data_IF_166104381819
#
_entry.id   IF_166104381819
#
_cell.length_a   1.000
_cell.length_b   1.000
_cell.length_c   1.000
_cell.angle_alpha   90.00
_cell.angle_beta   90.00
_cell.angle_gamma   90.00
#
_symmetry.space_group_name_H-M   'P 1'
#
loop_
_entity.id
_entity.type
_entity.pdbx_description
1 polymer ?
#
# COMPACT_ATOMS: atom_id res chain seq x y z
N UNK A 1 34.63 28.03 4.99
CA UNK A 1 33.87 27.52 5.80
C UNK A 1 34.36 26.36 6.26
N UNK A 2 34.88 25.87 7.30
CA UNK A 2 35.12 24.52 7.73
C UNK A 2 34.31 23.41 7.81
N UNK A 3 34.89 22.11 6.87
CA UNK A 3 33.79 20.92 6.81
C UNK A 3 33.51 20.66 8.57
N UNK A 4 33.96 21.14 9.79
CA UNK A 4 33.00 20.81 10.83
C UNK A 4 31.89 21.47 10.71
N UNK A 5 31.60 22.21 10.27
CA UNK A 5 30.31 23.00 10.26
C UNK A 5 29.24 22.47 9.21
N UNK A 6 29.62 21.86 8.33
CA UNK A 6 28.36 20.91 7.82
C UNK A 6 28.32 19.34 7.78
N UNK A 7 29.45 18.74 8.36
CA UNK A 7 29.07 17.48 9.48
C UNK A 7 27.84 17.67 10.52
N UNK A 8 28.43 19.28 11.34
CA UNK A 8 27.43 19.34 12.84
C UNK A 8 26.12 19.59 12.57
N UNK A 9 25.49 20.22 10.89
CA UNK A 9 24.35 20.20 10.67
C UNK A 9 23.47 19.35 10.18
N UNK A 10 24.53 18.20 8.94
CA UNK A 10 24.09 17.06 8.46
C UNK A 10 23.83 16.26 10.38
N UNK A 11 24.17 16.24 10.98
CA UNK A 11 24.10 15.55 12.41
C UNK A 11 23.12 15.92 13.06
N UNK A 12 22.74 17.23 13.31
CA UNK A 12 21.42 18.33 13.34
C UNK A 12 20.19 17.97 12.96
N UNK A 13 20.42 18.08 11.22
CA UNK A 13 19.05 17.58 10.66
C UNK A 13 19.06 16.10 10.55
N UNK A 14 19.99 14.91 10.82
CA UNK A 14 19.22 13.54 11.22
C UNK A 14 18.58 13.50 12.91
N UNK A 15 18.87 14.81 13.62
CA UNK A 15 18.32 14.70 14.26
C UNK A 15 16.96 15.37 15.32
N UNK A 16 16.26 15.71 13.83
CA UNK A 16 14.61 16.79 14.02
C UNK A 16 13.96 15.71 13.95
N UNK A 17 12.49 16.05 14.75
CA UNK A 17 11.52 15.60 14.69
C UNK A 17 11.26 14.65 13.13
N UNK A 18 11.23 15.70 12.24
CA UNK A 18 10.57 14.78 11.04
C UNK A 18 11.87 13.53 10.52
N UNK A 19 13.07 13.48 10.94
CA UNK A 19 14.18 12.23 10.87
C UNK A 19 13.98 11.35 11.95
N UNK A 20 13.32 11.48 12.88
CA UNK A 20 13.00 10.68 13.67
C UNK A 20 11.52 10.05 13.48
N UNK A 21 10.57 10.72 12.61
CA UNK A 21 9.01 9.79 12.16
C UNK A 21 9.69 9.79 11.12
N UNK A 22 10.25 9.64 10.31
CA UNK A 22 10.72 8.87 9.27
C UNK A 22 11.19 7.74 9.50
N UNK A 23 12.50 7.71 10.62
CA UNK A 23 13.10 5.82 11.05
C UNK A 23 11.86 5.40 11.69
N UNK A 24 11.47 6.14 12.28
CA UNK A 24 10.30 5.46 13.45
C UNK A 24 9.26 4.43 12.09
N UNK A 25 8.99 5.05 11.15
CA UNK A 25 8.35 4.80 9.65
C UNK A 25 8.75 3.62 9.00
N UNK A 26 10.07 3.82 8.84
CA UNK A 26 10.88 2.95 8.29
C UNK A 26 10.99 1.35 9.16
N UNK A 27 11.32 1.87 10.60
CA UNK A 27 11.07 0.16 12.03
C UNK A 27 9.85 -0.37 11.29
N UNK A 28 8.45 0.41 11.79
CA UNK A 28 7.74 -0.31 11.78
C UNK A 28 7.11 -1.13 10.52
N UNK A 29 7.86 -0.77 9.55
CA UNK A 29 7.17 -1.18 8.01
C UNK A 29 8.18 -2.32 7.66
N UNK A 30 9.68 -2.65 8.16
CA UNK A 30 10.46 -3.62 7.90
C UNK A 30 10.20 -4.37 8.88
N UNK A 31 9.57 -4.09 10.32
CA UNK A 31 9.12 -4.87 11.26
C UNK A 31 7.35 -5.50 10.90
N UNK A 32 6.60 -4.49 10.27
CA UNK A 32 5.40 -5.33 9.97
C UNK A 32 5.70 -6.31 8.73
N UNK A 33 6.54 -6.35 7.83
CA UNK A 33 7.11 -7.57 6.57
C UNK A 33 7.15 -8.80 7.78
N UNK A 34 8.30 -9.03 8.67
CA UNK A 34 8.38 -10.37 9.07
C UNK A 34 6.88 -10.77 10.03
N UNK A 35 6.49 -9.84 10.94
CA UNK A 35 5.32 -10.38 11.31
C UNK A 35 4.16 -10.58 10.22
N UNK A 36 3.64 -9.57 9.12
CA UNK A 36 2.78 -10.16 8.47
C UNK A 36 2.89 -10.95 7.11
N UNK A 37 4.76 -11.55 7.11
CA UNK A 37 4.88 -13.00 6.63
C UNK A 37 4.66 -13.73 7.83
N UNK A 38 5.19 -14.15 8.79
CA UNK A 38 4.53 -14.60 9.38
C UNK A 38 2.99 -14.74 9.95
N UNK A 39 2.29 -14.38 9.75
CA UNK A 39 0.81 -14.13 9.45
C UNK A 39 0.60 -15.67 8.73
N UNK A 40 1.09 -14.33 7.53
CA UNK A 40 0.67 -15.47 5.88
C UNK A 40 1.27 -16.96 5.64
N UNK A 41 2.46 -17.28 6.19
CA UNK A 41 2.82 -18.44 6.27
C UNK A 41 1.75 -19.55 7.57
N UNK A 42 1.77 -18.81 9.01
CA UNK A 42 0.48 -19.47 9.54
C UNK A 42 -0.61 -19.79 9.19
N UNK A 43 -1.42 -18.43 8.40
CA UNK A 43 -2.62 -18.92 7.70
C UNK A 43 -2.61 -19.78 6.33
N UNK A 44 -1.75 -19.86 5.79
CA UNK A 44 -1.30 -20.89 4.58
C UNK A 44 -1.39 -22.37 4.98
N UNK A 45 -0.61 -22.47 6.08
CA UNK A 45 -0.16 -23.94 6.58
C UNK A 45 -1.74 -24.18 7.38
N UNK A 46 -2.28 -23.65 8.00
CA UNK A 46 -3.49 -23.59 8.79
C UNK A 46 -5.29 -24.14 8.15
N UNK A 47 -5.06 -23.37 6.71
CA UNK A 47 -6.18 -23.10 6.01
C UNK A 47 -6.21 -23.65 4.24
N UNK A 48 -4.61 -24.08 4.42
CA UNK A 48 -4.68 -24.52 2.79
C UNK A 48 -4.86 -23.62 1.72
N UNK A 49 -4.71 -23.82 0.78
CA UNK A 49 -4.69 -22.78 -0.42
C UNK A 49 -5.91 -22.27 -0.01
N UNK A 50 -7.08 -23.26 -0.75
CA UNK A 50 -8.16 -22.92 -0.36
C UNK A 50 -9.06 -21.94 0.30
N UNK A 51 -8.88 -22.72 1.77
CA UNK A 51 -9.16 -21.50 2.87
C UNK A 51 -8.55 -19.95 2.70
N UNK A 52 -7.14 -20.09 2.77
CA UNK A 52 -6.49 -19.10 2.69
C UNK A 52 -7.00 -18.02 1.25
N UNK A 53 -7.19 -18.49 0.01
CA UNK A 53 -8.25 -17.83 -1.23
C UNK A 53 -9.09 -17.22 -0.29
N UNK A 54 -10.26 -17.99 0.37
CA UNK A 54 -11.86 -17.25 0.64
C UNK A 54 -11.31 -16.44 1.44
N UNK A 55 -9.87 -16.23 2.23
CA UNK A 55 -10.19 -14.91 3.31
C UNK A 55 -9.53 -14.25 2.51
N UNK A 56 -8.97 -13.94 1.66
CA UNK A 56 -8.10 -13.37 0.86
C UNK A 56 -9.51 -12.61 0.11
N UNK A 57 -9.70 -13.12 -0.58
CA UNK A 57 -11.15 -12.81 -1.22
C UNK A 57 -12.20 -11.72 -0.09
N UNK A 58 -12.28 -12.22 0.88
CA UNK A 58 -13.24 -11.40 1.80
C UNK A 58 -12.30 -10.08 2.54
N UNK A 59 -11.40 -10.52 2.73
CA UNK A 59 -10.30 -8.99 3.08
C UNK A 59 -10.23 -7.98 1.84
N UNK A 60 -9.89 -8.47 0.52
CA UNK A 60 -9.52 -7.69 -0.30
C UNK A 60 -10.86 -6.76 -0.96
N UNK A 61 -12.36 -7.57 -0.51
CA UNK A 61 -13.53 -6.92 -0.66
C UNK A 61 -13.86 -5.67 0.29
N UNK A 62 -13.50 -6.58 1.81
CA UNK A 62 -13.57 -5.52 2.42
C UNK A 62 -12.48 -3.98 2.41
N UNK A 63 -11.45 -4.20 2.42
CA UNK A 63 -10.64 -3.08 1.54
C UNK A 63 -11.06 -2.05 0.60
N UNK A 64 -11.54 -2.92 -0.02
CA UNK A 64 -11.93 -1.73 -1.45
C UNK A 64 -13.15 -0.90 -0.87
N UNK A 65 -14.28 -1.49 -0.09
CA UNK A 65 -15.44 -0.91 0.23
C UNK A 65 -14.91 0.03 1.29
N UNK A 66 -14.10 -0.06 2.42
CA UNK A 66 -13.20 0.41 3.18
C UNK A 66 -12.32 1.75 2.47
N UNK A 67 -12.07 1.56 1.51
CA UNK A 67 -11.50 2.40 0.52
C UNK A 67 -12.63 3.69 -0.18
N UNK A 68 -13.38 2.88 -0.96
CA UNK A 68 -14.45 3.37 -1.28
C UNK A 68 -15.22 4.30 -0.78
N UNK A 69 -15.82 3.97 0.91
CA UNK A 69 -16.12 4.85 1.61
C UNK A 69 -15.49 5.92 2.09
N UNK A 70 -13.77 6.07 2.28
CA UNK A 70 -13.41 6.95 2.66
C UNK A 70 -13.05 8.10 1.70
N UNK A 71 -13.81 7.76 0.36
CA UNK A 71 -14.12 9.10 -0.74
C UNK A 71 -12.86 10.32 -0.91
N UNK A 72 -11.65 9.81 -0.53
CA UNK A 72 -10.65 10.26 -0.46
C UNK A 72 -9.96 11.29 0.70
N UNK A 73 -11.15 11.47 1.72
CA UNK A 73 -10.90 11.86 3.18
C UNK A 73 -9.93 11.67 4.03
N UNK A 74 -9.23 10.44 3.35
CA UNK A 74 -8.17 9.71 4.52
C UNK A 74 -6.64 10.56 3.98
N UNK A 75 -6.35 11.12 2.44
CA UNK A 75 -5.21 11.80 2.42
C UNK A 75 -5.78 13.08 2.52
N UNK A 76 -6.74 13.69 2.52
CA UNK A 76 -7.26 15.38 2.44
C UNK A 76 -7.38 15.46 3.74
N UNK A 77 -7.78 14.74 4.93
CA UNK A 77 -7.23 14.58 6.42
C UNK A 77 -5.98 14.87 6.65
N UNK A 78 -5.19 13.93 6.44
CA UNK A 78 -4.22 13.96 6.95
C UNK A 78 -3.39 15.69 6.32
N UNK A 79 -3.64 16.18 5.34
CA UNK A 79 -3.38 17.78 4.70
C UNK A 79 -3.89 18.63 5.77
N UNK A 80 -5.39 18.12 5.87
CA UNK A 80 -6.20 19.65 6.74
C UNK A 80 -6.05 19.35 8.17
N UNK A 81 -6.02 18.27 8.62
CA UNK A 81 -5.76 18.09 10.42
C UNK A 81 -4.20 18.81 10.61
N UNK A 82 -3.02 18.57 9.45
CA UNK A 82 -1.91 19.48 9.80
C UNK A 82 -1.76 20.71 9.94
N UNK A 83 -2.87 21.49 8.66
CA UNK A 83 -3.40 22.99 8.74
C UNK A 83 -3.58 23.16 9.62
N UNK A 84 -5.12 22.66 10.11
CA UNK A 84 -5.51 23.34 11.08
C UNK A 84 -4.77 23.22 12.73
N UNK A 85 -4.52 22.12 12.64
CA UNK A 85 -3.43 21.58 14.02
C UNK A 85 -2.17 23.15 14.17
N UNK A 86 -1.62 22.96 13.12
CA UNK A 86 -0.88 24.30 12.92
C UNK A 86 -0.90 25.98 12.96
N UNK A 87 -2.20 25.91 12.20
CA UNK A 87 -2.92 27.31 12.37
C UNK A 87 -3.74 27.65 14.02
N UNK A 88 -3.21 26.77 14.43
CA UNK A 88 -4.51 26.62 15.84
C UNK A 88 -5.97 26.66 15.87
N UNK A 89 -6.60 26.60 14.25
CA UNK A 89 -8.18 26.71 14.22
C UNK A 89 -8.76 25.84 14.68
N UNK A 90 -9.03 25.25 16.21
CA UNK A 90 -9.34 24.09 16.68
C UNK A 90 -10.88 24.03 16.10
N UNK A 91 -11.86 25.33 16.42
CA UNK A 91 -12.97 25.51 15.89
C UNK A 91 -13.35 24.48 14.52
N UNK A 92 -12.69 25.25 13.42
CA UNK A 92 -12.36 24.56 12.10
C UNK A 92 -12.53 23.05 12.17
N UNK A 93 -11.25 22.56 12.89
CA UNK A 93 -10.61 21.45 13.01
C UNK A 93 -11.41 20.13 13.75
N UNK A 94 -12.57 20.75 14.61
CA UNK A 94 -13.54 20.42 15.53
C UNK A 94 -14.76 20.17 13.99
N UNK A 95 -15.12 20.99 13.59
CA UNK A 95 -16.00 20.88 12.53
C UNK A 95 -15.25 20.21 11.24
N UNK A 96 -14.39 20.12 10.78
CA UNK A 96 -13.80 19.17 9.85
C UNK A 96 -14.36 17.77 10.84
N UNK A 97 -13.37 17.02 11.61
CA UNK A 97 -13.64 15.94 11.70
C UNK A 97 -14.68 15.59 12.07
N UNK A 98 -15.92 16.20 12.52
CA UNK A 98 -16.97 15.82 12.26
C UNK A 98 -17.84 15.52 11.35
N UNK A 99 -17.81 16.51 10.46
CA UNK A 99 -18.16 16.46 9.03
C UNK A 99 -17.47 15.15 8.47
N UNK A 100 -16.32 15.16 8.09
CA UNK A 100 -15.37 13.81 7.72
C UNK A 100 -15.97 12.61 8.09
N UNK A 101 -16.07 12.36 9.28
CA UNK A 101 -16.88 11.39 10.34
C UNK A 101 -18.36 11.49 9.86
N UNK A 102 -19.24 11.94 9.67
CA UNK A 102 -20.67 12.00 9.30
C UNK A 102 -20.30 11.40 7.99
N UNK A 103 -20.13 12.23 7.12
CA UNK A 103 -19.97 11.63 5.69
C UNK A 103 -19.72 10.43 5.39
N UNK A 104 -18.41 10.01 6.07
CA UNK A 104 -17.35 8.80 5.99
C UNK A 104 -18.40 7.79 6.37
N UNK A 105 -19.02 7.62 7.58
CA UNK A 105 -20.05 6.75 7.87
C UNK A 105 -21.08 6.83 7.17
N UNK A 106 -22.30 7.52 6.59
CA UNK A 106 -22.73 7.64 5.47
C UNK A 106 -22.66 6.44 4.49
N UNK A 107 -21.70 7.36 3.76
CA UNK A 107 -21.03 6.27 2.67
C UNK A 107 -20.63 4.92 2.97
N UNK A 108 -20.08 4.80 4.44
CA UNK A 108 -19.79 3.19 4.42
C UNK A 108 -21.54 2.72 4.54
N UNK A 109 -22.22 3.18 5.42
CA UNK A 109 -23.74 2.33 5.37
C UNK A 109 -23.69 2.12 3.79
N UNK A 110 -23.78 3.28 2.92
CA UNK A 110 -24.44 3.09 2.06
C UNK A 110 -23.66 2.36 1.36
N UNK A 111 -22.92 1.96 1.12
CA UNK A 111 -21.70 1.13 0.44
C UNK A 111 -22.12 -0.35 1.14
N UNK A 112 -21.97 -0.72 2.27
CA UNK A 112 -22.31 -1.70 2.77
C UNK A 112 -23.67 -2.24 2.46
N UNK A 113 -24.73 -1.28 2.48
CA UNK A 113 -26.35 -1.29 2.08
C UNK A 113 -26.30 -2.18 0.41
N UNK A 114 -25.96 -1.79 -0.35
CA UNK A 114 -25.78 -2.08 -1.56
C UNK A 114 -25.13 -2.90 -1.47
N UNK A 115 -23.59 -3.51 -0.79
CA UNK A 115 -23.50 -4.54 -1.17
C UNK A 115 -23.77 -5.59 -0.68
N UNK A 116 -25.13 -5.50 0.70
CA UNK A 116 -25.88 -5.93 1.27
C UNK A 116 -26.76 -6.62 0.27
N UNK A 117 -28.00 -6.38 -0.48
CA UNK A 117 -28.82 -5.98 -1.61
C UNK A 117 -27.63 -6.83 -3.19
N UNK A 118 -27.14 -6.23 -3.41
CA UNK A 118 -26.56 -6.74 -4.86
C UNK A 118 -25.35 -7.23 -4.77
N UNK A 119 -23.98 -6.99 -4.06
CA UNK A 119 -23.05 -7.25 -3.98
C UNK A 119 -22.37 -8.46 -3.77
N UNK A 120 -23.58 -9.04 -2.36
CA UNK A 120 -23.15 -10.15 -1.76
C UNK A 120 -23.27 -11.77 -2.78
N UNK A 121 -24.47 -11.12 -3.55
CA UNK A 121 -25.10 -12.39 -4.58
C UNK A 121 -23.85 -12.89 -5.34
N UNK A 122 -22.89 -12.03 -5.95
CA UNK A 122 -22.02 -11.72 -6.97
C UNK A 122 -20.40 -12.35 -6.02
N UNK A 123 -20.61 -11.93 -5.26
CA UNK A 123 -19.30 -12.39 -3.76
C UNK A 123 -18.45 -13.34 -4.34
N UNK A 124 -17.76 -14.02 -5.02
CA UNK A 124 -16.93 -15.45 -4.95
C UNK A 124 -16.48 -16.19 -3.86
N UNK A 125 -17.37 -16.14 -3.09
CA UNK A 125 -17.11 -16.31 -1.56
C UNK A 125 -18.19 -17.43 -0.40
N UNK A 126 -19.33 -17.22 -1.29
CA UNK A 126 -20.55 -17.82 -1.14
C UNK A 126 -20.78 -17.14 0.28
N UNK A 127 -21.46 -18.05 1.70
CA UNK A 127 -21.92 -17.56 2.78
C UNK A 127 -20.69 -17.11 3.68
N UNK A 128 -19.39 -16.67 3.13
CA UNK A 128 -18.49 -16.06 3.96
C UNK A 128 -19.14 -14.26 3.49
N UNK A 129 -19.52 -14.30 2.35
CA UNK A 129 -19.39 -12.94 2.04
C UNK A 129 -19.84 -11.69 2.59
N UNK A 130 -21.18 -12.57 3.87
CA UNK A 130 -21.30 -11.91 5.23
C UNK A 130 -20.34 -11.01 5.72
N UNK A 131 -19.25 -11.37 6.02
CA UNK A 131 -18.19 -11.02 7.19
C UNK A 131 -17.49 -9.91 6.33
N UNK A 132 -17.68 -9.20 4.64
CA UNK A 132 -17.30 -8.40 4.28
C UNK A 132 -17.62 -7.38 4.57
N UNK A 133 -19.18 -7.05 5.03
CA UNK A 133 -19.89 -6.04 5.65
C UNK A 133 -19.94 -5.98 7.04
N UNK A 134 -18.97 -6.67 8.10
CA UNK A 134 -18.72 -6.65 9.17
C UNK A 134 -17.05 -6.10 9.31
N UNK A 135 -16.25 -6.50 8.13
CA UNK A 135 -14.96 -6.33 8.18
C UNK A 135 -14.67 -4.51 7.60
N UNK A 136 -15.47 -4.40 6.48
CA UNK A 136 -15.25 -2.92 5.75
C UNK A 136 -15.42 -1.96 6.66
N UNK A 137 -16.67 -1.96 7.37
CA UNK A 137 -16.43 -0.79 8.46
C UNK A 137 -15.35 -0.64 9.63
N UNK A 138 -15.11 -1.56 10.10
CA UNK A 138 -13.62 -1.91 10.77
C UNK A 138 -11.96 -1.29 10.42
N UNK A 139 -12.16 -1.64 9.18
CA UNK A 139 -10.79 -0.86 8.30
C UNK A 139 -11.18 0.21 7.94
N UNK A 140 -12.34 1.03 7.72
CA UNK A 140 -12.62 1.88 7.16
C UNK A 140 -12.46 2.91 8.26
N UNK A 141 -12.45 2.78 10.19
CA UNK A 141 -12.41 3.69 11.19
C UNK A 141 -10.87 3.48 11.24
N UNK A 142 -10.40 2.55 10.78
CA UNK A 142 -9.04 2.23 10.97
C UNK A 142 -8.24 3.12 10.28
N UNK A 143 -8.53 2.95 8.71
CA UNK A 143 -8.12 4.10 7.99
C UNK A 143 -7.99 5.60 8.38
N UNK A 144 -9.40 6.15 8.52
CA UNK A 144 -9.97 7.23 8.79
C UNK A 144 -9.25 7.53 10.43
N UNK A 145 -9.03 7.41 11.25
CA UNK A 145 -8.06 7.22 12.61
C UNK A 145 -6.99 7.10 12.19
N UNK A 146 -6.05 6.48 11.30
CA UNK A 146 -4.97 6.86 10.75
C UNK A 146 -4.51 7.72 9.86
N UNK A 147 -5.49 8.60 9.48
CA UNK A 147 -5.02 9.74 8.55
C UNK A 147 -5.05 11.11 9.82
N UNK A 148 -6.20 10.84 10.46
CA UNK A 148 -6.08 11.97 11.58
C UNK A 148 -4.70 11.97 12.31
N UNK A 149 -4.42 10.82 12.90
CA UNK A 149 -3.22 10.59 13.75
C UNK A 149 -1.87 10.94 12.91
N UNK A 150 -1.97 10.65 11.61
CA UNK A 150 -0.92 11.21 10.97
C UNK A 150 -0.93 12.60 10.57
N UNK A 151 -2.41 13.46 10.28
CA UNK A 151 -2.36 14.75 10.21
C UNK A 151 -1.49 15.42 11.46
N UNK A 152 -1.66 14.89 12.69
CA UNK A 152 -1.04 15.28 13.98
C UNK A 152 -0.19 14.62 14.12
N UNK A 153 1.03 14.38 13.31
CA UNK A 153 2.47 14.02 13.36
C UNK A 153 2.61 12.74 14.43
N UNK A 154 1.88 11.93 14.68
CA UNK A 154 1.56 11.05 15.49
C UNK A 154 1.80 9.36 14.49
N UNK A 155 2.93 9.36 14.03
CA UNK A 155 3.80 8.22 13.27
C UNK A 155 3.11 6.86 13.69
N UNK A 156 3.29 6.53 15.06
CA UNK A 156 3.23 5.22 15.61
C UNK A 156 1.78 5.19 15.66
N UNK A 157 0.93 5.77 16.51
CA UNK A 157 -0.57 5.61 16.88
C UNK A 157 -0.95 5.53 14.90
N UNK A 158 -0.79 5.99 14.00
CA UNK A 158 -1.13 6.44 12.79
C UNK A 158 -1.17 4.65 11.86
N UNK A 159 0.04 4.36 11.82
CA UNK A 159 0.47 2.89 11.81
C UNK A 159 0.60 1.84 12.34
N UNK A 160 1.03 1.84 13.72
CA UNK A 160 1.33 0.83 14.28
C UNK A 160 -0.01 -0.04 14.55
N UNK A 161 -0.70 0.44 14.91
CA UNK A 161 -2.49 -0.27 14.66
C UNK A 161 -2.42 -1.52 13.41
N UNK A 162 -2.16 -0.93 12.20
CA UNK A 162 -3.00 -2.21 11.41
C UNK A 162 -1.26 -2.80 11.08
N UNK A 163 -0.18 -1.94 11.16
CA UNK A 163 1.12 -2.27 10.70
C UNK A 163 1.39 -3.87 11.76
N UNK A 164 1.52 -3.32 12.61
CA UNK A 164 2.11 -4.28 13.96
C UNK A 164 0.71 -5.18 15.10
N UNK A 165 0.08 -3.85 15.48
CA UNK A 165 -1.01 -4.63 16.58
C UNK A 165 -1.64 -5.74 15.38
N UNK A 166 -2.19 -5.39 14.64
CA UNK A 166 -3.17 -6.64 13.90
C UNK A 166 -2.54 -7.88 13.67
N UNK A 167 -1.29 -7.66 12.91
CA UNK A 167 -0.75 -8.90 12.40
C UNK A 167 -0.07 -9.76 13.86
N UNK A 168 0.35 -8.79 14.57
CA UNK A 168 0.80 -9.82 15.91
C UNK A 168 -0.36 -10.59 16.46
N UNK A 169 -1.64 -9.99 17.04
CA UNK A 169 -2.59 -10.07 17.03
C UNK A 169 -2.91 -11.63 16.67
N UNK A 170 -3.78 -11.61 15.17
CA UNK A 170 -3.13 -13.01 14.38
C UNK A 170 -2.13 -14.00 14.54
N UNK A 171 -1.06 -13.05 14.52
CA UNK A 171 0.11 -14.33 14.43
C UNK A 171 -0.08 -15.10 15.75
N UNK A 172 -0.59 -14.60 17.04
CA UNK A 172 -0.31 -14.86 18.30
C UNK A 172 -1.55 -15.92 18.17
N UNK A 173 -2.90 -15.56 17.91
CA UNK A 173 -3.94 -16.75 17.64
C UNK A 173 -3.43 -17.84 16.77
N UNK A 174 -3.00 -17.76 15.39
CA UNK A 174 -2.73 -18.57 14.86
C UNK A 174 -1.06 -19.91 15.09
N UNK A 175 -0.41 -19.17 16.28
CA UNK A 175 0.71 -19.51 16.86
C UNK A 175 0.03 -20.23 17.88
N UNK A 176 -0.74 -20.48 18.66
CA UNK A 176 -1.24 -21.16 19.64
C UNK A 176 -2.20 -21.73 19.05
N UNK A 177 -3.56 -21.64 18.10
CA UNK A 177 -3.71 -22.99 17.20
C UNK A 177 -3.12 -24.07 17.00
N UNK A 178 -1.73 -23.44 16.09
CA UNK A 178 -0.68 -24.27 15.42
C UNK A 178 0.15 -24.95 16.84
N UNK A 179 0.36 -24.24 17.41
CA UNK A 179 1.05 -24.95 18.27
C UNK A 179 0.09 -26.22 19.44
N UNK A 180 -1.45 -26.09 19.68
CA UNK A 180 -2.06 -26.88 20.53
C UNK A 180 -2.26 -28.28 18.93
N UNK A 181 -2.03 -28.18 18.02
CA UNK A 181 -2.17 -29.32 17.00
C UNK A 181 -3.64 -29.46 16.33
N UNK A 182 -4.40 -27.81 17.02
CA UNK A 182 -5.74 -27.57 16.32
C UNK A 182 -6.25 -27.26 14.94
N UNK A 183 -6.81 -27.80 14.26
CA UNK A 183 -7.44 -26.90 12.90
C UNK A 183 -8.54 -25.69 13.42
N UNK A 184 -8.25 -24.79 12.19
CA UNK A 184 -9.01 -23.94 11.92
C UNK A 184 -9.78 -23.86 10.75
N UNK A 185 -11.50 -23.50 10.61
CA UNK A 185 -12.02 -23.88 9.19
C UNK A 185 -12.17 -22.16 9.22
N UNK A 186 -11.98 -21.44 7.60
CA UNK A 186 -11.85 -20.30 7.40
C UNK A 186 -13.01 -19.55 7.87
N UNK A 187 -14.09 -19.79 8.43
CA UNK A 187 -15.09 -19.09 8.99
C UNK A 187 -14.25 -18.50 10.29
N UNK A 188 -14.10 -19.54 11.10
CA UNK A 188 -13.21 -19.17 12.81
C UNK A 188 -12.43 -18.28 12.13
N UNK A 189 -11.45 -18.40 11.02
CA UNK A 189 -11.07 -17.54 11.02
C UNK A 189 -10.72 -16.05 10.50
N UNK A 190 -12.02 -15.64 9.86
CA UNK A 190 -12.66 -14.69 9.94
C UNK A 190 -13.21 -14.02 11.16
N UNK A 191 -13.66 -14.67 12.26
CA UNK A 191 -13.94 -14.14 13.16
C UNK A 191 -12.53 -13.53 13.83
N UNK A 192 -11.60 -14.49 13.82
CA UNK A 192 -10.35 -13.79 14.36
C UNK A 192 -9.73 -12.35 13.67
N UNK A 193 -9.90 -12.13 12.71
CA UNK A 193 -9.35 -10.82 12.01
C UNK A 193 -10.62 -10.05 11.99
N UNK A 194 -11.77 -10.18 12.01
CA UNK A 194 -12.61 -9.25 12.58
C UNK A 194 -12.41 -9.27 14.28
N UNK A 195 -12.12 -9.65 15.06
CA UNK A 195 -11.93 -9.47 16.56
C UNK A 195 -10.40 -8.61 16.11
N UNK A 196 -9.45 -8.84 15.90
CA UNK A 196 -8.12 -8.18 15.54
C UNK A 196 -8.42 -6.67 15.08
N UNK A 197 -8.92 -6.59 13.62
CA UNK A 197 -9.68 -5.42 13.51
C UNK A 197 -10.38 -4.74 14.17
N UNK A 198 -11.20 -5.19 15.04
CA UNK A 198 -12.07 -4.62 15.82
C UNK A 198 -11.19 -3.95 17.44
N UNK A 199 -9.91 -4.68 17.34
CA UNK A 199 -9.08 -4.30 18.29
C UNK A 199 -8.23 -2.41 17.96
N UNK A 200 -7.74 -2.98 16.78
CA UNK A 200 -6.55 -2.30 15.85
C UNK A 200 -7.93 -0.95 15.58
N UNK A 201 -9.20 -0.95 15.27
CA UNK A 201 -10.07 0.09 15.34
C UNK A 201 -10.52 0.92 16.88
N UNK A 202 -10.23 0.25 17.48
CA UNK A 202 -10.62 0.76 19.09
C UNK A 202 -9.52 1.51 19.40
N UNK A 203 -8.20 0.69 19.30
CA UNK A 203 -7.19 1.58 19.90
C UNK A 203 -6.89 2.91 19.25
N UNK A 204 -7.16 2.77 17.61
CA UNK A 204 -6.72 3.96 16.77
C UNK A 204 -7.69 4.83 17.74
N UNK A 205 -9.23 4.95 17.25
CA UNK A 205 -10.47 5.69 18.39
C UNK A 205 -10.23 6.23 19.50
N UNK A 206 -9.74 5.77 20.08
CA UNK A 206 -9.49 5.68 21.23
C UNK A 206 -8.10 6.95 21.56
N UNK A 207 -7.13 6.83 20.71
CA UNK A 207 -6.10 7.53 19.84
C UNK A 207 -6.84 8.90 19.46
N UNK A 208 -7.43 8.57 18.74
CA UNK A 208 -8.35 10.21 18.03
C UNK A 208 -9.26 10.67 19.02
N UNK A 209 -10.12 10.04 19.82
CA UNK A 209 -11.05 10.67 21.11
C UNK A 209 -9.90 11.41 21.98
N UNK A 210 -9.10 10.79 22.34
CA UNK A 210 -8.13 11.75 23.67
C UNK A 210 -7.07 13.23 22.94
N UNK A 211 -7.08 12.89 21.41
CA UNK A 211 -6.21 13.65 20.75
C UNK A 211 -7.38 14.61 20.49
N UNK A 212 -8.23 14.20 20.02
CA UNK A 212 -9.70 15.21 20.06
C UNK A 212 -10.18 16.17 21.24
N UNK A 213 -9.54 15.38 22.28
CA UNK A 213 -10.71 15.50 23.55
C UNK A 213 -10.98 16.98 23.82
N UNK A 214 -9.50 17.85 23.68
CA UNK A 214 -9.32 19.63 23.82
C UNK A 214 -10.06 20.14 22.95
N UNK A 215 -10.59 19.44 21.60
CA UNK A 215 -11.13 20.58 20.97
C UNK A 215 -12.81 20.57 21.22
N UNK A 216 -13.53 19.57 21.88
CA UNK A 216 -14.68 19.66 22.56
C UNK A 216 -15.18 20.44 22.96
N UNK A 217 -14.35 21.55 23.95
CA UNK A 217 -14.52 22.85 24.10
C UNK A 217 -14.79 24.14 23.02
N UNK A 218 -14.73 23.84 22.45
CA UNK A 218 -14.72 24.74 20.43
C UNK A 218 -15.62 24.51 20.14
N UNK A 219 -17.01 25.19 20.08
CA UNK A 219 -18.24 25.06 19.04
C UNK A 219 -17.66 24.86 17.43
N UNK A 220 -18.11 23.41 16.86
CA UNK A 220 -18.11 23.59 15.65
C UNK A 220 -18.25 24.37 14.67
N UNK A 221 -17.62 24.88 14.08
CA UNK A 221 -17.75 25.82 12.66
C UNK A 221 -18.33 25.26 11.33
N UNK A 222 -19.37 25.63 10.47
CA UNK A 222 -20.25 25.06 9.47
C UNK A 222 -18.90 24.83 8.92
N UNK A 223 -18.56 23.60 8.35
CA UNK A 223 -17.16 23.70 7.12
C UNK A 223 -18.09 23.57 6.09
N UNK A 224 -18.12 24.34 4.81
CA UNK A 224 -18.69 23.82 3.31
C UNK A 224 -18.32 22.24 2.77
N UNK A 225 -18.74 21.69 2.75
CA UNK A 225 -18.57 20.04 2.49
C UNK A 225 -17.94 20.27 0.44
N UNK A 226 -18.75 21.10 -0.08
CA UNK A 226 -18.04 21.02 -1.32
C UNK A 226 -17.03 21.50 -1.92
N UNK A 227 -16.12 22.33 -1.24
CA UNK A 227 -15.11 23.25 -1.31
C UNK A 227 -13.86 21.64 -0.90
N UNK A 228 -14.61 20.98 -0.07
CA UNK A 228 -13.35 19.82 0.43
C UNK A 228 -13.34 18.45 -0.51
N UNK A 229 -14.68 17.96 -0.80
CA UNK A 229 -15.18 16.99 -1.89
C UNK A 229 -14.36 17.36 -3.65
N UNK A 230 -14.41 18.88 -3.72
CA UNK A 230 -13.95 19.05 -5.00
C UNK A 230 -11.63 18.88 -4.41
N UNK A 231 -11.09 19.23 -3.37
CA UNK A 231 -9.96 18.84 -3.62
C UNK A 231 -9.75 17.12 -3.20
N UNK A 232 -10.54 16.48 -2.71
CA UNK A 232 -10.48 15.16 -2.43
C UNK A 232 -10.49 14.28 -3.41
N UNK A 233 -11.69 15.19 -4.73
CA UNK A 233 -11.78 13.96 -6.07
C UNK A 233 -10.33 13.50 -6.64
N UNK A 234 -9.44 14.54 -7.08
CA UNK A 234 -8.62 14.22 -7.76
C UNK A 234 -7.51 13.11 -6.55
N UNK A 235 -7.45 13.13 -5.72
CA UNK A 235 -6.75 11.96 -4.35
C UNK A 235 -7.07 10.91 -4.41
N UNK A 236 -8.58 10.82 -4.21
CA UNK A 236 -9.62 9.67 -4.47
C UNK A 236 -9.40 8.81 -5.70
N UNK A 237 -9.49 9.72 -6.70
CA UNK A 237 -9.12 8.73 -8.42
C UNK A 237 -7.56 8.02 -7.70
N UNK A 238 -6.64 8.81 -7.45
CA UNK A 238 -5.39 8.13 -7.33
C UNK A 238 -5.41 6.77 -6.40
N UNK A 239 -5.91 6.80 -5.25
CA UNK A 239 -6.08 6.14 -4.26
C UNK A 239 -6.91 4.97 -4.57
N UNK A 240 -7.56 5.03 -5.51
CA UNK A 240 -8.56 3.78 -5.90
C UNK A 240 -7.51 3.33 -6.89
N UNK A 241 -7.51 3.71 -7.89
CA UNK A 241 -6.27 3.37 -8.66
C UNK A 241 -5.14 2.70 -8.23
N UNK A 242 -4.04 2.75 -7.04
CA UNK A 242 -3.52 2.36 -6.05
C UNK A 242 -3.54 1.15 -5.38
N UNK A 243 -5.63 1.29 -4.66
CA UNK A 243 -5.12 0.32 -4.42
C UNK A 243 -6.26 -1.02 -5.62
N UNK A 244 -6.49 -0.75 -6.53
CA UNK A 244 -7.25 -1.41 -7.76
C UNK A 244 -6.07 -2.30 -8.26
N UNK A 245 -4.47 -1.91 -8.82
CA UNK A 245 -2.84 -1.80 -8.88
C UNK A 245 -3.02 -3.97 -8.07
N UNK A 246 -3.38 -3.18 -6.32
CA UNK A 246 -2.79 -4.07 -5.32
C UNK A 246 -3.74 -5.10 -5.43
N UNK A 247 -5.16 -5.27 -5.27
CA UNK A 247 -5.86 -6.12 -4.65
C UNK A 247 -6.61 -6.43 -5.77
N UNK A 248 -6.67 -6.32 -7.17
CA UNK A 248 -7.56 -6.72 -8.45
C UNK A 248 -7.48 -8.25 -8.91
N UNK A 249 -6.22 -8.39 -9.30
CA UNK A 249 -5.98 -9.93 -9.39
C UNK A 249 -6.26 -10.72 -8.08
N UNK A 250 -6.20 -10.42 -6.77
CA UNK A 250 -7.46 -11.24 -5.84
C UNK A 250 -8.32 -11.50 -6.11
N UNK A 251 -8.94 -10.28 -6.60
CA UNK A 251 -10.62 -10.23 -6.84
C UNK A 251 -11.31 -11.31 -8.15
N UNK A 252 -10.15 -10.83 -8.94
CA UNK A 252 -10.60 -11.52 -10.55
C UNK A 252 -10.55 -12.85 -10.13
N UNK A 253 -9.19 -13.46 -9.46
CA UNK A 253 -8.92 -14.95 -9.40
C UNK A 253 -9.92 -15.58 -8.64
N UNK A 254 -10.40 -14.84 -7.30
CA UNK A 254 -12.09 -15.13 -6.85
C UNK A 254 -13.01 -15.64 -7.43
N UNK A 255 -13.06 -14.65 -9.06
CA UNK A 255 -14.23 -15.41 -9.51
C UNK A 255 -14.39 -15.52 -10.70
N UNK A 256 -13.03 -15.69 -11.22
CA UNK A 256 -12.75 -16.76 -12.48
C UNK A 256 -11.72 -18.39 -12.38
N UNK A 257 -11.15 -18.21 -11.25
CA UNK A 257 -10.68 -19.41 -11.02
C UNK A 257 -10.60 -20.06 -9.95
N UNK A 258 -11.47 -19.19 -9.18
CA UNK A 258 -11.74 -19.72 -7.52
C UNK A 258 -10.94 -19.99 -6.47
N UNK A 259 -11.32 -20.04 -4.98
CA UNK A 259 -10.43 -19.64 -4.13
C UNK A 259 -9.16 -20.38 -4.00
N UNK A 260 -9.16 -21.53 -4.67
CA UNK A 260 -7.63 -22.22 -4.74
C UNK A 260 -6.60 -21.72 -5.39
N UNK A 261 -7.05 -21.10 -6.84
CA UNK A 261 -5.85 -20.62 -7.48
C UNK A 261 -5.73 -18.75 -6.87
N UNK A 262 -6.80 -18.33 -5.97
CA UNK A 262 -6.82 -17.03 -5.08
C UNK A 262 -5.70 -17.39 -4.04
N UNK A 263 -5.50 -18.36 -3.12
CA UNK A 263 -5.03 -18.67 -2.14
C UNK A 263 -3.15 -19.22 -2.25
N UNK A 264 -3.45 -20.02 -4.02
CA UNK A 264 -2.05 -20.21 -4.71
C UNK A 264 -1.22 -18.82 -5.01
N UNK A 265 -2.01 -17.83 -4.86
CA UNK A 265 -1.66 -16.38 -5.15
C UNK A 265 -0.87 -15.90 -4.23
N UNK A 266 -1.68 -16.00 -2.84
CA UNK A 266 -0.96 -15.10 -1.76
C UNK A 266 0.21 -14.80 -1.36
N UNK A 267 0.52 -16.18 -1.44
CA UNK A 267 2.54 -15.93 -0.79
C UNK A 267 3.54 -15.37 -2.26
N UNK A 268 2.98 -15.80 -3.27
CA UNK A 268 3.43 -14.67 -4.29
C UNK A 268 3.05 -13.16 -4.18
N UNK A 269 2.33 -12.87 -3.97
CA UNK A 269 1.81 -11.48 -3.71
C UNK A 269 2.47 -10.99 -2.28
N UNK A 270 2.61 -11.96 -1.56
CA UNK A 270 3.51 -11.50 -0.23
C UNK A 270 4.68 -11.05 -0.44
N UNK A 271 5.69 -12.31 -1.35
CA UNK A 271 7.31 -12.36 -1.43
C UNK A 271 7.23 -10.82 -2.48
N UNK A 272 6.38 -10.46 -3.22
CA UNK A 272 6.70 -9.48 -4.18
C UNK A 272 6.76 -8.12 -3.29
N UNK A 273 5.99 -8.24 -2.28
CA UNK A 273 6.71 -6.78 -0.96
C UNK A 273 8.16 -6.58 -0.73
N UNK A 274 8.83 -7.78 -0.60
CA UNK A 274 9.83 -7.78 -0.41
C UNK A 274 11.11 -6.78 -1.34
N UNK A 275 10.20 -7.09 -2.44
CA UNK A 275 11.16 -6.83 -3.61
C UNK A 275 11.16 -5.19 -3.70
N UNK A 276 9.79 -4.58 -3.48
CA UNK A 276 9.93 -3.49 -3.28
C UNK A 276 10.15 -2.85 -2.40
N UNK A 277 10.52 -3.50 -1.18
CA UNK A 277 11.09 -2.65 -0.16
C UNK A 277 12.79 -2.08 -0.34
N UNK A 278 13.30 -2.74 -1.14
CA UNK A 278 14.39 -1.58 -1.35
C UNK A 278 14.27 0.01 -2.22
N UNK A 279 13.16 -0.09 -3.15
CA UNK A 279 12.98 0.86 -4.00
C UNK A 279 12.61 1.82 -2.93
N UNK A 280 11.15 1.29 -1.59
CA UNK A 280 10.74 2.64 -1.15
C UNK A 280 11.90 2.98 0.07
N UNK A 281 12.65 1.96 0.25
CA UNK A 281 14.47 2.33 1.36
C UNK A 281 14.65 3.60 0.45
N UNK A 282 14.98 3.45 -0.91
CA UNK A 282 15.75 4.47 -1.77
C UNK A 282 15.19 5.58 -2.05
N UNK A 283 13.76 5.57 -2.52
CA UNK A 283 12.59 6.79 -2.15
C UNK A 283 12.85 7.50 -0.89
N UNK A 284 12.77 7.37 0.15
CA UNK A 284 12.57 7.80 1.11
C UNK A 284 13.67 9.61 1.36
N UNK A 285 15.07 9.31 0.83
CA UNK A 285 16.05 9.63 0.57
C UNK A 285 16.27 10.54 -0.38
N UNK A 286 15.50 10.18 -1.37
CA UNK A 286 15.56 10.37 -3.19
C UNK A 286 14.79 11.68 -3.08
N UNK A 287 13.49 10.98 -2.77
CA UNK A 287 12.40 12.18 -3.09
C UNK A 287 12.48 13.81 -2.31
N UNK A 288 13.47 14.19 -1.10
CA UNK A 288 13.22 15.39 -0.30
C UNK A 288 14.47 15.91 -1.11
N UNK A 289 15.04 15.58 -2.00
CA UNK A 289 16.96 15.58 -2.12
C UNK A 289 16.12 16.10 -3.52
N UNK A 290 15.76 15.17 -4.42
CA UNK A 290 15.15 15.99 -5.97
C UNK A 290 14.27 17.21 -5.36
N UNK A 291 13.26 16.89 -4.68
CA UNK A 291 12.75 18.74 -4.42
C UNK A 291 13.34 19.42 -4.38
N UNK A 292 14.73 19.47 -3.16
CA UNK A 292 15.70 20.61 -3.24
C UNK A 292 16.24 20.76 -4.35
N UNK A 293 16.96 20.26 -5.44
CA UNK A 293 17.88 20.25 -6.59
C UNK A 293 16.53 21.12 -7.55
N UNK A 294 15.45 19.73 -7.83
CA UNK A 294 14.15 20.59 -8.32
C UNK A 294 14.18 22.74 -8.60
N UNK A 295 13.83 22.55 -7.24
CA UNK A 295 13.57 24.02 -6.68
C UNK A 295 15.02 24.85 -6.68
N UNK A 296 16.23 24.02 -6.71
CA UNK A 296 17.11 25.15 -6.94
C UNK A 296 17.41 25.37 -8.88
N UNK A 297 16.51 24.49 -9.58
CA UNK A 297 16.81 24.48 -10.83
C UNK A 297 18.55 23.61 -11.63
N UNK A 298 18.80 23.01 -10.66
CA UNK A 298 19.59 22.21 -10.97
C UNK A 298 19.21 21.05 -11.59
N UNK A 299 18.85 21.09 -13.09
CA UNK A 299 18.16 19.55 -13.39
C UNK A 299 18.56 18.52 -13.77
N UNK A 300 20.80 18.89 -14.09
CA UNK A 300 21.48 18.17 -14.59
C UNK A 300 22.26 16.97 -12.88
N UNK A 301 21.99 17.85 -12.14
CA UNK A 301 21.75 16.92 -10.78
C UNK A 301 20.89 15.76 -10.15
N UNK A 302 19.24 16.28 -10.46
CA UNK A 302 18.69 15.67 -10.70
C UNK A 302 18.36 14.60 -11.31
N UNK A 303 18.80 14.42 -12.32
CA UNK A 303 19.16 13.32 -13.55
C UNK A 303 19.87 12.63 -12.66
N UNK A 304 21.42 13.10 -12.28
CA UNK A 304 22.47 12.15 -11.89
C UNK A 304 21.83 11.42 -11.06
N UNK A 305 21.12 11.94 -10.36
CA UNK A 305 20.58 11.37 -8.79
C UNK A 305 19.37 10.32 -9.04
N UNK A 306 18.92 10.67 -10.27
CA UNK A 306 17.67 9.79 -10.59
C UNK A 306 18.34 8.14 -11.27
N UNK A 307 19.28 8.34 -11.89
CA UNK A 307 20.31 7.25 -12.58
C UNK A 307 20.99 6.16 -11.38
N UNK A 308 21.98 7.08 -10.46
CA UNK A 308 21.96 6.76 -9.39
C UNK A 308 21.22 5.43 -8.33
N UNK A 309 20.04 6.31 -8.07
CA UNK A 309 18.51 5.56 -7.32
C UNK A 309 18.12 4.58 -8.53
N UNK A 310 17.85 4.98 -9.77
CA UNK A 310 17.62 3.22 -10.45
C UNK A 310 18.41 2.26 -10.54
N UNK A 311 20.07 2.54 -10.60
CA UNK A 311 21.49 1.81 -10.19
C UNK A 311 21.14 0.86 -9.05
N UNK A 312 20.97 1.52 -8.51
CA UNK A 312 20.61 1.27 -6.69
C UNK A 312 19.55 0.53 -6.59
N UNK A 313 18.42 0.64 -6.90
CA UNK A 313 17.13 0.01 -6.81
C UNK A 313 16.97 -1.22 -7.57
N UNK A 314 17.60 -1.27 -8.55
CA UNK A 314 17.57 -2.44 -9.77
C UNK A 314 19.15 -3.53 -9.15
N UNK A 315 19.74 -3.25 -8.47
CA UNK A 315 21.34 -3.32 -7.71
C UNK A 315 20.43 -4.78 -6.62
N UNK A 316 19.86 -3.75 -6.21
CA UNK A 316 19.12 -4.56 -4.60
C UNK A 316 18.21 -5.87 -5.02
N UNK A 317 16.61 -5.11 -6.20
CA UNK A 317 16.22 -5.90 -6.96
C UNK A 317 16.97 -7.32 -7.34
N UNK A 318 18.22 -7.06 -8.23
CA UNK A 318 18.47 -8.66 -8.94
C UNK A 318 19.05 -9.07 -7.11
N UNK A 319 19.88 -8.51 -6.02
CA UNK A 319 20.48 -9.50 -5.14
C UNK A 319 18.86 -10.07 -4.72
N UNK A 320 17.92 -9.16 -3.94
CA UNK A 320 17.02 -10.20 -3.60
C UNK A 320 16.58 -11.03 -4.32
N UNK A 321 15.91 -10.80 -6.07
CA UNK A 321 15.86 -12.18 -7.02
C UNK A 321 16.42 -13.03 -6.72
N UNK A 322 18.22 -12.63 -6.96
CA UNK A 322 19.05 -13.82 -6.67
C UNK A 322 18.59 -15.15 -5.27
N UNK A 323 19.14 -14.23 -4.14
CA UNK A 323 17.82 -14.81 -3.11
C UNK A 323 16.90 -15.80 -3.07
N UNK A 324 16.15 -15.29 -3.84
CA UNK A 324 14.64 -15.88 -4.24
C UNK A 324 14.81 -17.12 -5.27
N UNK A 325 15.84 -17.06 -6.31
CA UNK A 325 15.80 -18.06 -7.15
C UNK A 325 16.76 -19.12 -6.17
N UNK A 326 17.25 -18.77 -5.11
CA UNK A 326 18.06 -20.14 -4.22
C UNK A 326 16.96 -20.72 -3.42
N UNK A 327 16.06 -19.71 -2.55
CA UNK A 327 15.21 -20.41 -1.60
C UNK A 327 13.85 -20.32 -1.77
N UNK A 328 13.09 -20.40 -3.25
CA UNK A 328 11.90 -20.65 -3.38
C UNK A 328 11.19 -21.54 -2.91
N UNK A 329 11.59 -22.43 -3.51
CA UNK A 329 11.14 -23.89 -2.85
C UNK A 329 10.71 -23.89 -1.14
N UNK A 330 11.99 -23.29 -0.54
CA UNK A 330 12.22 -23.25 0.95
C UNK A 330 11.23 -22.44 1.30
N UNK A 331 11.16 -20.96 0.59
CA UNK A 331 9.97 -20.14 1.16
C UNK A 331 8.65 -20.44 1.13
N UNK A 332 8.36 -21.28 -0.10
CA UNK A 332 6.94 -21.66 -0.99
C UNK A 332 6.17 -22.77 0.25
N UNK A 333 7.32 -23.87 0.29
CA UNK A 333 7.40 -24.75 1.13
C UNK A 333 6.97 -24.46 2.78
N UNK A 334 7.57 -23.25 3.45
CA UNK A 334 7.01 -22.33 4.93
C UNK A 334 5.29 -23.04 5.11
N UNK A 335 4.49 -22.38 3.62
CA UNK A 335 3.05 -22.23 3.70
C UNK A 335 2.48 -23.62 3.99
N UNK A 336 3.64 -24.25 3.29
CA UNK A 336 3.14 -25.94 3.19
C UNK A 336 3.42 -26.26 1.42
N UNK A 337 2.92 -27.40 1.38
CA UNK A 337 3.84 -28.62 0.09
C UNK A 337 2.79 -28.14 -1.26
N UNK A 338 1.67 -28.17 -0.82
CA UNK A 338 0.70 -27.53 -1.99
C UNK A 338 0.97 -26.09 -2.65
N UNK A 339 1.88 -25.08 -1.76
CA UNK A 339 2.13 -24.17 -2.72
C UNK A 339 3.23 -23.88 -3.21
N UNK A 340 4.12 -24.97 -2.92
CA UNK A 340 5.14 -25.17 -4.33
C UNK A 340 4.92 -24.92 -5.45
N UNK A 341 4.09 -25.05 -6.29
CA UNK A 341 3.41 -25.28 -7.59
C UNK A 341 3.13 -23.58 -7.71
N UNK A 342 2.96 -22.74 -6.57
CA UNK A 342 2.99 -21.44 -7.22
C UNK A 342 4.25 -20.66 -7.54
N UNK A 343 5.48 -21.54 -7.39
CA UNK A 343 6.53 -21.21 -8.46
C UNK A 343 6.84 -20.30 -9.11
N UNK A 344 5.82 -20.92 -10.41
CA UNK A 344 5.85 -20.71 -12.01
C UNK A 344 5.14 -19.22 -11.73
N UNK A 345 4.27 -18.74 -11.16
CA UNK A 345 3.62 -17.61 -10.78
C UNK A 345 4.58 -16.16 -10.46
N UNK A 346 5.37 -16.92 -9.10
CA UNK A 346 6.64 -16.24 -8.25
C UNK A 346 7.40 -15.47 -9.45
N UNK A 347 7.53 -16.41 -10.80
CA UNK A 347 8.26 -15.73 -11.58
C UNK A 347 7.94 -15.08 -12.55
N UNK A 348 6.90 -14.68 -12.95
CA UNK A 348 6.40 -13.27 -13.54
C UNK A 348 6.00 -12.09 -12.45
N UNK A 349 5.77 -12.37 -11.48
CA UNK A 349 5.42 -11.22 -10.49
C UNK A 349 7.49 -10.89 -10.11
N UNK A 350 8.02 -11.57 -10.13
CA UNK A 350 9.58 -11.03 -9.93
C UNK A 350 10.09 -10.39 -10.78
N UNK A 351 9.64 -10.60 -12.34
CA UNK A 351 9.80 -10.01 -13.58
C UNK A 351 9.21 -8.71 -13.54
N UNK A 352 8.14 -8.46 -13.30
CA UNK A 352 7.60 -7.32 -12.65
C UNK A 352 8.06 -6.23 -11.81
N UNK A 353 8.41 -6.82 -11.21
CA UNK A 353 9.39 -6.07 -9.91
C UNK A 353 10.54 -5.59 -10.19
N UNK A 354 11.48 -6.53 -11.02
CA UNK A 354 12.50 -6.03 -11.56
C UNK A 354 12.09 -5.09 -12.75
N UNK A 355 11.36 -4.88 -13.65
CA UNK A 355 11.14 -4.26 -14.56
C UNK A 355 10.54 -2.66 -13.83
N UNK A 356 10.01 -2.78 -12.59
CA UNK A 356 9.67 -1.57 -11.66
C UNK A 356 10.60 -0.74 -11.47
N UNK A 357 11.56 -1.60 -10.68
CA UNK A 357 13.14 -1.45 -10.21
C UNK A 357 14.07 -0.84 -11.46
N UNK A 358 13.70 -1.05 -12.35
CA UNK A 358 14.64 -0.80 -13.36
C UNK A 358 14.76 0.52 -14.09
N UNK A 359 12.64 1.08 -14.39
CA UNK A 359 12.24 2.15 -14.49
C UNK A 359 12.54 3.33 -13.36
N UNK A 360 13.22 3.06 -12.05
CA UNK A 360 13.54 4.18 -11.35
C UNK A 360 12.20 4.59 -10.36
N UNK A 361 12.94 5.31 -9.90
CA UNK A 361 12.02 6.15 -8.78
C UNK A 361 11.22 7.12 -9.91
N UNK A 362 10.45 6.87 -10.32
CA UNK A 362 9.58 7.99 -11.30
C UNK A 362 8.42 8.52 -10.99
N UNK A 363 7.44 7.85 -9.73
CA UNK A 363 6.53 8.55 -8.83
C UNK A 363 6.93 9.49 -8.04
N UNK A 364 7.81 9.28 -7.09
CA UNK A 364 8.37 10.23 -6.62
C UNK A 364 9.34 11.34 -7.36
N UNK A 365 9.72 10.92 -8.43
CA UNK A 365 10.45 11.99 -9.38
C UNK A 365 9.34 13.24 -9.81
N UNK A 366 8.00 12.45 -10.10
CA UNK A 366 6.82 13.18 -11.27
C UNK A 366 6.23 14.14 -9.52
N UNK A 367 6.12 13.73 -8.40
CA UNK A 367 5.65 14.12 -7.21
C UNK A 367 6.20 15.21 -6.71
N UNK A 368 7.69 15.40 -6.74
CA UNK A 368 8.48 16.04 -6.65
C UNK A 368 8.97 17.45 -7.07
N UNK A 369 8.65 17.21 -8.69
CA UNK A 369 8.62 18.30 -9.42
C UNK A 369 7.68 19.11 -9.70
N UNK A 370 6.50 18.57 -9.10
CA UNK A 370 5.34 19.35 -9.28
C UNK A 370 4.60 18.35 -10.56
N UNK A 371 4.56 17.54 -11.31
CA UNK A 371 3.88 16.86 -12.02
C UNK A 371 3.61 15.24 -11.66
N UNK A 372 2.86 15.65 -10.10
CA UNK A 372 2.21 14.26 -10.33
C UNK A 372 0.83 13.67 -10.28
N UNK A 373 0.45 14.86 -11.20
CA UNK A 373 -0.94 14.45 -12.07
C UNK A 373 -0.81 13.63 -13.07
N UNK A 374 0.76 13.90 -14.08
CA UNK A 374 1.03 13.11 -14.73
C UNK A 374 1.09 11.54 -14.72
N UNK A 375 1.00 11.21 -13.12
CA UNK A 375 1.12 10.05 -13.29
C UNK A 375 -0.40 9.22 -12.92
N UNK A 376 -1.25 9.48 -13.07
CA UNK A 376 -2.87 9.19 -12.92
C UNK A 376 -3.44 8.35 -14.20
N UNK A 377 -2.95 8.82 -15.20
CA UNK A 377 -3.25 8.10 -16.85
C UNK A 377 -2.48 6.84 -16.44
N UNK A 378 -1.03 6.73 -16.20
CA UNK A 378 -0.76 5.58 -16.69
C UNK A 378 -0.98 4.43 -15.44
N UNK A 379 -1.76 5.08 -14.23
CA UNK A 379 -1.94 3.73 -13.57
C UNK A 379 -3.83 3.46 -13.84
N UNK A 380 -4.30 4.37 -13.92
CA UNK A 380 -5.57 4.00 -14.52
C UNK A 380 -5.22 3.23 -15.63
N UNK A 381 -4.49 3.20 -16.87
CA UNK A 381 -4.69 2.47 -17.45
C UNK A 381 -4.15 1.20 -17.52
N UNK A 382 -3.02 1.39 -16.30
CA UNK A 382 -2.24 0.23 -15.71
C UNK A 382 -3.82 -1.01 -15.25
N UNK A 383 -4.76 -0.47 -14.58
CA UNK A 383 -5.66 -1.38 -14.03
C UNK A 383 -6.36 -1.71 -14.81
N UNK A 384 -7.24 -0.94 -16.53
CA UNK A 384 -7.80 -1.59 -17.21
C UNK A 384 -6.85 -2.47 -18.18
N UNK A 385 -5.31 -2.41 -18.56
CA UNK A 385 -4.85 -3.21 -19.00
C UNK A 385 -4.71 -4.75 -18.61
N UNK A 386 -4.61 -4.41 -16.73
CA UNK A 386 -4.39 -5.57 -15.87
C UNK A 386 -6.16 -6.51 -15.85
N UNK A 387 -7.01 -5.66 -15.59
CA UNK A 387 -8.95 -6.42 -15.96
C UNK A 387 -8.46 -6.93 -17.53
N UNK A 388 -8.17 -6.29 -18.84
CA UNK A 388 -8.33 -6.72 -19.74
C UNK A 388 -7.31 -8.05 -20.47
N UNK A 389 -6.17 -8.19 -19.49
CA UNK A 389 -5.35 -9.53 -20.10
C UNK A 389 -5.85 -10.27 -19.17
N UNK A 390 -6.08 -10.21 -17.44
CA UNK A 390 -6.62 -11.02 -16.39
C UNK A 390 -7.74 -11.84 -17.38
N UNK A 391 -8.49 -10.89 -17.82
CA UNK A 391 -10.05 -11.65 -18.03
C UNK A 391 -9.87 -12.63 -19.18
N UNK A 392 -8.56 -12.24 -19.99
CA UNK A 392 -7.89 -13.68 -20.82
C UNK A 392 -7.43 -14.33 -20.45
N UNK A 393 -6.47 -14.18 -19.51
CA UNK A 393 -5.66 -15.39 -18.88
C UNK A 393 -5.91 -15.66 -17.54
N UNK A 394 -6.27 -15.07 -16.78
CA UNK A 394 -7.14 -15.96 -15.44
C UNK A 394 -8.16 -17.58 -15.49
N UNK A 395 -9.09 -17.26 -16.82
CA UNK A 395 -9.55 -18.41 -17.06
C UNK A 395 -8.87 -19.84 -17.37
N UNK A 396 -7.86 -19.23 -17.91
CA UNK A 396 -6.73 -20.35 -18.72
C UNK A 396 -5.60 -20.90 -17.86
N UNK A 397 -4.92 -19.94 -16.75
CA UNK A 397 -4.05 -20.15 -16.34
C UNK A 397 -3.97 -20.14 -14.64
N UNK A 398 -5.20 -19.59 -14.02
CA UNK A 398 -5.38 -19.47 -12.93
C UNK A 398 -4.84 -18.02 -12.21
N UNK A 399 -3.45 -18.59 -11.26
CA UNK A 399 -2.10 -17.80 -10.68
C UNK A 399 -1.89 -17.50 -11.22
N UNK A 400 -1.19 -17.99 -11.96
CA UNK A 400 -0.27 -18.14 -13.25
C UNK A 400 -0.86 -16.96 -14.44
N UNK A 401 -2.28 -17.19 -14.61
CA UNK A 401 -2.83 -16.26 -15.17
C UNK A 401 -2.71 -14.73 -14.68
N UNK A 402 -2.83 -14.15 -13.86
CA UNK A 402 -2.88 -12.94 -12.64
C UNK A 402 -1.42 -12.38 -12.61
N UNK A 403 -0.51 -13.67 -12.58
CA UNK A 403 0.84 -12.85 -12.94
C UNK A 403 1.98 -12.15 -13.61
N UNK A 404 0.98 -12.95 -15.37
CA UNK A 404 1.29 -12.07 -16.48
C UNK A 404 0.58 -11.64 -16.77
N UNK A 405 -0.94 -11.08 -16.32
CA UNK A 405 -1.80 -9.89 -16.64
C UNK A 405 -1.11 -8.51 -15.65
N UNK A 406 -0.29 -9.13 -14.29
CA UNK A 406 0.47 -7.91 -13.58
C UNK A 406 1.46 -7.71 -14.17
N UNK A 407 2.74 -8.03 -14.86
CA UNK A 407 3.34 -8.05 -15.56
C UNK A 407 2.90 -6.97 -17.49
N UNK A 408 2.09 -7.49 -17.35
CA UNK A 408 1.40 -7.05 -18.85
C UNK A 408 1.52 -5.14 -18.18
N UNK A 409 0.21 -5.28 -17.39
CA UNK A 409 -0.30 -3.85 -16.71
C UNK A 409 1.19 -3.37 -16.45
N UNK A 410 2.34 -4.00 -15.36
CA UNK A 410 3.14 -2.86 -15.37
C UNK A 410 4.12 -2.41 -16.36
N UNK A 411 4.05 -3.14 -17.31
CA UNK A 411 5.36 -3.06 -18.68
C UNK A 411 4.35 -1.56 -19.23
N UNK A 412 3.02 -1.64 -19.23
CA UNK A 412 2.52 -0.54 -19.57
C UNK A 412 2.93 0.85 -18.77
N UNK A 413 2.26 0.89 -17.54
CA UNK A 413 2.84 1.69 -16.33
C UNK A 413 3.70 1.75 -16.79
N UNK A 414 4.61 1.31 -16.93
CA UNK A 414 6.58 1.96 -16.07
C UNK A 414 6.39 2.31 -17.64
N UNK A 415 6.66 1.76 -19.09
CA UNK A 415 6.26 2.59 -20.18
C UNK A 415 6.04 4.20 -20.57
N UNK A 416 4.58 4.60 -20.14
CA UNK A 416 3.75 5.82 -19.73
C UNK A 416 4.56 6.46 -18.90
N UNK A 417 5.00 5.86 -17.58
CA UNK A 417 5.53 6.55 -16.59
C UNK A 417 6.49 7.60 -17.39
N UNK A 418 7.80 6.28 -17.91
CA UNK A 418 8.95 7.31 -18.26
C UNK A 418 9.10 8.26 -19.19
N UNK A 419 7.60 8.19 -20.16
CA UNK A 419 7.48 9.28 -21.09
C UNK A 419 7.33 10.20 -20.66
N UNK A 420 6.11 10.28 -19.49
CA UNK A 420 5.49 11.28 -18.91
C UNK A 420 7.10 12.07 -17.77
N UNK A 421 7.97 11.41 -18.04
CA UNK A 421 9.31 12.14 -17.15
C UNK A 421 10.06 12.39 -18.22
N UNK A 422 10.21 11.62 -19.14
CA UNK A 422 10.34 12.07 -20.77
C UNK A 422 10.48 13.40 -21.11
N UNK A 423 8.87 14.08 -21.58
CA UNK A 423 8.06 14.53 -21.18
C UNK A 423 8.48 15.74 -20.68
N UNK A 424 7.94 15.74 -18.99
CA UNK A 424 7.90 17.03 -18.38
C UNK A 424 9.47 17.52 -17.88
N UNK A 425 10.45 16.49 -18.00
CA UNK A 425 11.77 16.79 -16.90
C UNK A 425 13.29 16.72 -18.47
N UNK A 426 12.63 16.39 -19.57
CA UNK A 426 13.56 16.02 -20.72
C UNK A 426 14.55 15.13 -20.61
N UNK A 427 14.59 14.00 -19.48
CA UNK A 427 15.65 13.13 -19.37
C UNK A 427 14.96 11.21 -18.95
N UNK A 428 15.16 10.62 -19.37
CA UNK A 428 15.04 9.09 -18.69
C UNK A 428 15.17 8.95 -17.50
N UNK A 429 14.87 8.48 -15.99
CA UNK A 429 15.47 7.83 -15.19
C UNK A 429 15.75 6.35 -15.08
N UNK A 430 15.78 5.96 -16.09
CA UNK A 430 16.18 4.39 -16.21
C UNK A 430 17.23 3.74 -16.00
N UNK A 431 17.01 2.64 -16.01
CA UNK A 431 18.94 1.85 -15.68
C UNK A 431 19.24 1.75 -17.15
N UNK A 432 19.00 1.70 -18.06
CA UNK A 432 19.18 1.80 -19.79
C UNK A 432 20.03 3.34 -19.74
N UNK A 433 19.20 4.29 -19.56
CA UNK A 433 19.95 5.68 -19.40
C UNK A 433 20.95 6.02 -18.66
N UNK A 434 20.91 5.03 -17.42
CA UNK A 434 21.70 5.68 -16.32
C UNK A 434 22.99 4.64 -16.92
N UNK A 435 22.93 3.93 -17.06
CA UNK A 435 24.40 2.83 -18.09
C UNK A 435 24.91 3.35 -19.29
N UNK A 436 24.08 4.26 -20.23
CA UNK A 436 24.40 4.64 -21.30
C UNK A 436 25.71 6.09 -20.63
N UNK A 437 24.88 6.78 -19.69
CA UNK A 437 25.44 8.07 -19.27
C UNK A 437 26.51 7.98 -18.74
N UNK A 438 26.73 6.61 -17.89
CA UNK A 438 27.61 6.31 -17.69
C UNK A 438 29.13 5.64 -18.10
N UNK A 439 28.91 5.73 -19.30
CA UNK A 439 29.84 5.25 -20.41
C UNK A 439 30.68 6.36 -20.66
N UNK A 440 29.60 7.68 -20.77
CA UNK A 440 29.86 8.58 -22.12
C UNK A 440 31.22 9.66 -21.02
N UNK A 441 31.24 9.58 -19.61
CA UNK A 441 31.81 10.02 -18.55
C UNK A 441 33.43 9.02 -18.48
N UNK A 442 33.29 7.87 -19.02
CA UNK A 442 34.26 6.95 -18.80
C UNK A 442 35.37 6.88 -20.09
N UNK A 443 35.13 7.68 -21.45
CA UNK A 443 35.80 8.03 -22.68
C UNK A 443 36.05 9.30 -22.50
#
# INVERSE_FOLDING_TARGET
MTGSSIIARIKAQGRGPVARASVLSLVLRIASLGVGFLQAVLTGRLLGPEGYGQVAVVFSLSLVLATLSMGGANVLSVKEVARLNALEAFDRLHGFLRMTLLIGTGITLGFIALYLAVGMRFAPVGDLAIYVALLAPLLTLIHFGQSVMSGFGKVFMAQGPMLLLRPILLSSVLLAIWAAGLSIDPRAYIYVVIAAAGVAALVVGIAVIRKTALLRSTPPVKVHPRQWLHEAAPLYVTGIAVLALNEINTLMLGWWAGPQETGLFQPVARISLLLTMGLQTVSIRFGPRVAELYAQGEHARVEDISHKAAIAATAVAVAVTFGLILFAPFILGLFGEAFLQSASALWWVVAAQILTCATGLVIPLLNMSGHGRSALLPQITGVAVNIALGSLLIPAHGAVGAAMSLLGAMIVVNLMMLLAVRRHLGFSPDLISALRAGGTKRG
#
